data_IF_386359859492
#
_entry.id   IF_386359859492
#
_cell.length_a   1.000
_cell.length_b   1.000
_cell.length_c   1.000
_cell.angle_alpha   90.00
_cell.angle_beta   90.00
_cell.angle_gamma   90.00
#
_symmetry.space_group_name_H-M   'P 1'
#
loop_
_entity.id
_entity.type
_entity.pdbx_description
1 polymer ?
#
# COMPACT_ATOMS: atom_id res chain seq x y z
N UNK A 1 -47.79 28.01 55.78
CA UNK A 1 -47.71 26.51 56.06
C UNK A 1 -48.59 25.84 54.44
N UNK A 2 -47.62 25.42 53.89
CA UNK A 2 -47.57 24.24 53.01
C UNK A 2 -46.59 23.67 52.75
N UNK A 3 -45.97 22.83 53.23
CA UNK A 3 -44.41 22.11 52.93
C UNK A 3 -44.79 21.59 52.09
N UNK A 4 -43.58 21.74 51.27
CA UNK A 4 -43.33 21.36 49.96
C UNK A 4 -42.93 19.94 50.58
N UNK A 5 -43.86 18.76 50.40
CA UNK A 5 -42.79 17.25 51.28
C UNK A 5 -42.23 16.53 49.13
N UNK A 6 -41.43 16.61 49.69
CA UNK A 6 -40.17 16.14 48.50
C UNK A 6 -40.24 14.49 49.30
N UNK A 7 -41.72 14.16 49.34
CA UNK A 7 -42.06 12.63 49.30
C UNK A 7 -42.89 12.14 48.52
N UNK A 8 -42.86 12.33 47.51
CA UNK A 8 -43.76 10.90 46.59
C UNK A 8 -42.73 10.79 44.84
N UNK A 9 -41.98 10.02 45.10
CA UNK A 9 -41.53 9.57 43.57
C UNK A 9 -40.29 10.67 43.10
N UNK A 10 -38.99 10.79 43.25
CA UNK A 10 -38.54 11.77 42.91
C UNK A 10 -38.36 11.69 40.72
N UNK A 11 -39.18 12.59 40.89
CA UNK A 11 -39.35 12.91 39.07
C UNK A 11 -39.54 14.00 38.92
N UNK A 12 -38.57 14.61 38.42
CA UNK A 12 -38.21 15.87 38.21
C UNK A 12 -39.25 17.01 37.89
N UNK A 13 -40.01 18.17 38.12
CA UNK A 13 -41.07 19.28 37.86
C UNK A 13 -40.25 20.37 37.91
N UNK A 14 -40.04 20.74 36.41
CA UNK A 14 -39.78 22.43 36.64
C UNK A 14 -40.68 23.20 35.93
N UNK A 15 -40.94 24.61 36.29
CA UNK A 15 -42.11 25.19 35.80
C UNK A 15 -41.41 26.10 35.22
N UNK A 16 -42.04 26.73 33.97
CA UNK A 16 -41.51 27.93 33.17
C UNK A 16 -42.53 29.00 33.09
N UNK A 17 -42.34 30.13 33.14
CA UNK A 17 -43.07 31.12 32.97
C UNK A 17 -44.17 31.57 31.46
N UNK A 18 -44.82 30.33 31.37
CA UNK A 18 -45.59 30.56 30.28
C UNK A 18 -46.58 29.38 30.39
N UNK A 19 -47.70 29.61 30.59
CA UNK A 19 -48.46 27.74 31.05
C UNK A 19 -47.64 26.15 30.37
N UNK A 20 -46.76 25.47 30.90
CA UNK A 20 -46.64 24.91 29.97
C UNK A 20 -45.97 23.58 31.25
N UNK A 21 -46.14 22.78 31.84
CA UNK A 21 -45.97 21.87 32.85
C UNK A 21 -45.09 20.48 32.14
N UNK A 22 -43.78 20.47 32.23
CA UNK A 22 -43.32 19.20 31.88
C UNK A 22 -42.26 18.44 32.78
N UNK A 23 -42.89 17.32 32.72
CA UNK A 23 -42.66 16.36 33.31
C UNK A 23 -40.92 15.99 33.49
N UNK A 24 -40.03 16.05 33.61
CA UNK A 24 -38.83 15.95 33.17
C UNK A 24 -38.26 14.94 33.77
N UNK A 25 -38.04 13.73 33.75
CA UNK A 25 -36.94 12.48 34.65
C UNK A 25 -36.04 13.50 35.09
N UNK A 26 -35.76 12.96 36.24
CA UNK A 26 -35.07 13.00 37.32
C UNK A 26 -33.38 12.57 36.49
N UNK A 27 -33.49 11.28 36.16
CA UNK A 27 -32.55 10.60 35.38
C UNK A 27 -32.90 10.48 33.96
N UNK A 28 -32.07 10.36 32.92
CA UNK A 28 -32.32 10.35 31.37
C UNK A 28 -31.22 9.05 31.02
N UNK A 29 -30.80 7.90 32.22
CA UNK A 29 -29.73 7.22 31.95
C UNK A 29 -29.77 6.48 30.07
N UNK A 30 -31.62 5.99 29.70
CA UNK A 30 -31.53 5.53 28.40
C UNK A 30 -30.41 6.02 27.32
N UNK A 31 -30.39 7.39 27.13
CA UNK A 31 -29.74 7.99 26.34
C UNK A 31 -28.53 7.55 25.86
N UNK A 32 -27.65 7.21 26.84
CA UNK A 32 -26.45 6.45 27.15
C UNK A 32 -26.43 5.47 25.62
N UNK A 33 -25.60 4.96 25.03
CA UNK A 33 -26.02 3.98 24.44
C UNK A 33 -24.75 2.84 24.33
N UNK A 34 -23.65 3.59 25.01
CA UNK A 34 -22.45 2.54 25.46
C UNK A 34 -22.18 2.43 26.90
N UNK A 35 -21.41 1.70 27.69
CA UNK A 35 -20.82 1.35 28.57
C UNK A 35 -19.96 2.51 29.05
N UNK A 36 -18.90 3.01 27.87
CA UNK A 36 -17.93 4.36 28.16
C UNK A 36 -18.95 5.76 28.27
N UNK A 37 -19.86 5.55 27.52
CA UNK A 37 -20.58 6.87 27.64
C UNK A 37 -21.82 7.12 28.87
N UNK A 38 -21.94 6.18 29.22
CA UNK A 38 -23.26 6.00 30.54
C UNK A 38 -22.02 6.54 31.53
N UNK A 39 -20.27 5.82 31.95
CA UNK A 39 -20.10 5.79 33.09
C UNK A 39 -18.87 7.07 33.35
N UNK A 40 -18.75 7.48 32.04
CA UNK A 40 -18.20 9.03 31.81
C UNK A 40 -19.28 10.37 31.77
N UNK A 41 -20.49 9.60 31.60
CA UNK A 41 -21.55 11.30 32.28
C UNK A 41 -21.29 11.95 33.05
N UNK A 42 -21.36 11.49 33.90
CA UNK A 42 -21.01 12.01 35.41
C UNK A 42 -22.42 11.94 36.29
N UNK A 43 -22.95 11.21 35.59
CA UNK A 43 -24.90 11.30 36.56
C UNK A 43 -24.35 10.22 36.91
N UNK A 44 -24.84 10.13 38.76
CA UNK A 44 -24.83 9.36 40.01
C UNK A 44 -25.88 8.53 39.82
N UNK A 45 -26.92 8.52 38.97
CA UNK A 45 -27.94 8.01 39.24
C UNK A 45 -27.73 6.62 37.99
N UNK A 46 -26.83 6.73 37.18
CA UNK A 46 -26.65 5.89 35.50
C UNK A 46 -25.76 4.75 36.01
N UNK A 47 -25.69 4.10 36.03
CA UNK A 47 -24.82 2.49 35.63
C UNK A 47 -25.41 1.38 34.30
N UNK A 48 -24.01 0.67 34.19
CA UNK A 48 -23.90 0.22 32.96
C UNK A 48 -24.89 -1.43 33.36
N UNK A 49 -25.97 -1.67 32.81
CA UNK A 49 -26.65 -2.77 32.98
C UNK A 49 -25.91 -4.27 32.06
N UNK A 50 -24.72 -5.33 32.45
CA UNK A 50 -24.18 -5.98 31.80
C UNK A 50 -24.79 -6.49 30.84
N UNK A 51 -25.64 -7.65 31.21
CA UNK A 51 -26.08 -8.17 29.69
C UNK A 51 -27.17 -7.85 28.99
N UNK A 52 -28.01 -6.47 29.52
CA UNK A 52 -29.14 -6.09 29.33
C UNK A 52 -28.75 -5.12 27.80
N UNK A 53 -27.00 -4.59 27.93
CA UNK A 53 -26.47 -3.73 26.83
C UNK A 53 -27.46 -2.27 27.10
N UNK A 54 -27.39 -1.63 28.20
CA UNK A 54 -28.06 -0.63 28.63
C UNK A 54 -27.71 -0.05 29.72
N UNK A 55 -27.54 1.48 29.96
CA UNK A 55 -27.49 2.58 30.32
C UNK A 55 -28.71 2.62 31.68
N UNK A 56 -28.71 2.31 33.06
CA UNK A 56 -29.65 2.47 33.32
C UNK A 56 -29.36 3.03 34.85
N UNK A 57 -30.41 2.91 36.10
CA UNK A 57 -30.26 2.86 37.37
C UNK A 57 -30.26 1.37 37.60
N UNK A 58 -29.71 1.23 38.98
CA UNK A 58 -29.26 -0.09 39.70
C UNK A 58 -30.66 -1.06 39.91
N UNK A 59 -31.56 -0.37 40.01
CA UNK A 59 -33.14 -0.55 40.33
C UNK A 59 -33.69 -1.40 39.47
N UNK A 60 -33.55 -0.73 38.51
CA UNK A 60 -34.04 -1.23 36.79
C UNK A 60 -33.43 -2.04 36.01
N UNK A 61 -32.54 -2.53 36.65
CA UNK A 61 -31.52 -3.72 36.05
C UNK A 61 -31.51 -4.69 37.03
N UNK A 62 -32.18 -6.02 35.93
CA UNK A 62 -32.47 -7.20 36.42
C UNK A 62 -31.10 -8.18 36.91
N UNK A 63 -31.22 -8.32 38.60
CA UNK A 63 -29.86 -9.03 39.05
C UNK A 63 -28.76 -8.45 39.39
N UNK A 64 -28.89 -6.86 39.30
CA UNK A 64 -27.60 -5.85 39.63
C UNK A 64 -27.37 -6.10 40.77
N UNK A 65 -27.79 -7.08 41.48
CA UNK A 65 -26.73 -7.28 43.24
C UNK A 65 -25.66 -8.72 42.61
N UNK A 66 -26.04 -9.59 41.53
CA UNK A 66 -24.83 -10.23 41.21
C UNK A 66 -23.59 -9.95 40.84
N UNK A 67 -22.55 -10.55 41.08
CA UNK A 67 -21.13 -9.99 40.83
C UNK A 67 -21.24 -9.34 39.63
N UNK A 68 -20.93 -8.62 38.74
CA UNK A 68 -20.12 -8.11 37.25
C UNK A 68 -21.36 -7.55 36.46
N UNK A 69 -22.80 -8.15 37.06
CA UNK A 69 -23.94 -7.66 36.31
C UNK A 69 -24.48 -5.92 36.24
N UNK A 70 -23.62 -5.27 36.78
CA UNK A 70 -23.93 -4.00 37.05
C UNK A 70 -22.82 -3.07 37.46
N UNK A 71 -22.09 -2.21 36.05
CA UNK A 71 -20.82 -1.52 36.05
C UNK A 71 -21.14 0.25 36.69
N UNK A 72 -20.41 -0.28 37.86
CA UNK A 72 -20.65 1.71 38.43
C UNK A 72 -19.39 2.19 38.35
N UNK A 73 -18.43 1.78 38.01
CA UNK A 73 -16.65 2.22 36.78
C UNK A 73 -16.56 1.84 36.07
N UNK A 74 -16.43 3.29 35.16
CA UNK A 74 -15.45 2.99 33.78
C UNK A 74 -14.39 1.99 33.98
N UNK A 75 -14.10 1.32 34.89
CA UNK A 75 -12.99 0.27 34.57
C UNK A 75 -13.24 -1.19 35.08
N UNK A 76 -15.02 -0.94 35.37
CA UNK A 76 -15.91 -2.28 35.05
C UNK A 76 -16.76 -2.66 33.80
N UNK A 77 -16.39 -1.66 32.93
CA UNK A 77 -17.00 -1.87 31.42
C UNK A 77 -16.27 -3.18 30.86
N UNK A 78 -16.81 -4.71 30.29
CA UNK A 78 -16.32 -5.19 29.67
C UNK A 78 -15.60 -5.49 28.32
N UNK A 79 -14.82 -5.84 28.21
CA UNK A 79 -14.01 -6.02 27.00
C UNK A 79 -13.86 -7.19 26.22
N UNK A 80 -14.00 -7.92 25.21
CA UNK A 80 -13.89 -8.93 24.49
C UNK A 80 -12.40 -9.36 23.75
N UNK A 81 -11.21 -10.07 24.61
CA UNK A 81 -9.99 -10.04 23.66
C UNK A 81 -10.72 -11.52 22.41
N UNK A 82 -10.01 -11.48 21.41
CA UNK A 82 -10.49 -12.63 20.50
C UNK A 82 -8.87 -13.24 20.05
N UNK A 83 -8.60 -14.85 20.18
CA UNK A 83 -7.33 -15.27 19.85
C UNK A 83 -7.49 -16.42 18.75
N UNK A 84 -7.61 -16.55 17.55
CA UNK A 84 -6.65 -15.47 16.80
C UNK A 84 -7.52 -14.30 16.55
N UNK A 85 -7.27 -12.92 16.52
CA UNK A 85 -8.09 -11.58 16.16
C UNK A 85 -8.34 -11.62 14.53
N UNK A 86 -7.88 -12.51 13.81
CA UNK A 86 -7.85 -12.31 12.60
C UNK A 86 -7.69 -13.44 11.75
N UNK A 87 -8.25 -14.55 10.67
CA UNK A 87 -8.20 -15.50 10.09
C UNK A 87 -7.93 -15.68 8.50
N UNK A 88 -7.25 -16.41 7.81
CA UNK A 88 -7.54 -16.01 6.33
C UNK A 88 -8.83 -16.66 5.83
N UNK A 89 -9.66 -16.42 4.56
CA UNK A 89 -10.57 -17.00 4.26
C UNK A 89 -10.70 -18.51 4.01
N UNK A 90 -9.25 -18.98 3.03
CA UNK A 90 -9.30 -20.43 3.21
C UNK A 90 -9.18 -21.22 4.77
N UNK A 91 -9.44 -20.50 6.19
CA UNK A 91 -9.25 -21.07 7.61
C UNK A 91 -10.45 -20.91 8.06
N UNK A 92 -11.37 -21.72 7.32
CA UNK A 92 -12.91 -21.74 7.66
C UNK A 92 -13.05 -22.46 9.00
N UNK A 93 -14.09 -22.55 9.74
CA UNK A 93 -14.44 -23.67 10.64
C UNK A 93 -13.13 -23.68 12.04
N UNK A 94 -12.45 -22.68 12.38
CA UNK A 94 -11.35 -22.30 12.72
C UNK A 94 -12.00 -22.21 14.44
N UNK A 95 -11.44 -23.11 15.25
CA UNK A 95 -11.99 -22.52 17.13
C UNK A 95 -11.13 -21.28 17.19
N UNK A 96 -11.73 -20.47 18.02
CA UNK A 96 -11.38 -18.94 18.63
C UNK A 96 -11.49 -19.49 19.80
N UNK A 97 -10.36 -18.58 20.68
CA UNK A 97 -11.05 -17.98 22.10
C UNK A 97 -10.70 -16.82 22.19
N UNK A 98 -12.52 -16.53 22.90
CA UNK A 98 -12.09 -15.73 23.26
C UNK A 98 -12.50 -15.26 24.79
N UNK A 99 -11.62 -14.42 25.13
CA UNK A 99 -12.39 -13.60 26.78
C UNK A 99 -12.43 -12.43 26.86
N UNK A 100 -13.27 -12.42 27.96
CA UNK A 100 -14.18 -11.63 28.54
C UNK A 100 -13.57 -10.95 29.66
N UNK A 101 -13.59 -10.00 29.73
CA UNK A 101 -12.88 -9.20 31.04
C UNK A 101 -14.16 -8.87 31.41
N UNK A 102 -13.97 -8.38 33.19
CA UNK A 102 -15.14 -7.99 33.79
C UNK A 102 -16.40 -8.85 33.81
N UNK A 103 -16.45 -9.91 33.24
CA UNK A 103 -17.69 -10.65 32.99
C UNK A 103 -18.10 -11.54 34.02
N UNK A 104 -19.58 -11.22 33.98
CA UNK A 104 -20.37 -11.67 34.82
C UNK A 104 -20.34 -13.28 34.74
N UNK A 105 -21.25 -14.36 35.58
CA UNK A 105 -21.66 -15.72 35.21
C UNK A 105 -21.95 -15.90 33.74
N UNK A 106 -21.79 -16.15 32.67
CA UNK A 106 -21.86 -16.77 31.44
C UNK A 106 -22.51 -17.82 31.13
N UNK A 107 -22.69 -18.51 32.41
CA UNK A 107 -23.56 -20.14 32.90
C UNK A 107 -24.13 -20.42 32.05
N UNK A 108 -25.03 -19.74 31.83
CA UNK A 108 -26.82 -19.70 31.16
C UNK A 108 -26.41 -20.09 29.52
N UNK A 109 -25.31 -19.84 29.01
CA UNK A 109 -24.85 -20.14 27.85
C UNK A 109 -24.26 -18.87 26.54
N UNK A 110 -23.75 -18.80 25.91
CA UNK A 110 -23.51 -17.68 24.95
C UNK A 110 -23.74 -18.22 23.57
N UNK A 111 -23.71 -17.38 22.41
CA UNK A 111 -24.02 -17.29 21.04
C UNK A 111 -23.22 -16.10 21.02
N UNK A 112 -22.07 -16.69 19.78
CA UNK A 112 -21.21 -16.08 18.78
C UNK A 112 -21.81 -15.66 17.83
N UNK A 113 -22.09 -14.22 17.62
CA UNK A 113 -22.53 -13.35 16.40
C UNK A 113 -21.59 -13.07 15.58
N UNK A 114 -20.98 -13.14 14.03
CA UNK A 114 -20.28 -12.80 13.25
C UNK A 114 -21.23 -12.10 12.53
N UNK A 115 -21.29 -10.95 12.95
CA UNK A 115 -22.04 -9.80 12.13
C UNK A 115 -23.15 -10.34 11.93
N UNK A 116 -23.51 -10.02 10.28
CA UNK A 116 -24.56 -10.51 10.14
C UNK A 116 -24.41 -11.85 9.41
N UNK A 117 -23.64 -12.49 9.62
CA UNK A 117 -22.99 -13.90 8.67
C UNK A 117 -23.80 -14.93 9.01
N UNK A 118 -23.14 -15.54 10.68
CA UNK A 118 -23.31 -16.52 11.37
C UNK A 118 -23.79 -16.13 12.63
N UNK A 119 -24.32 -17.05 13.18
CA UNK A 119 -24.91 -16.95 14.83
C UNK A 119 -24.40 -18.56 15.18
N UNK A 120 -23.63 -18.59 15.82
CA UNK A 120 -23.19 -20.50 16.39
C UNK A 120 -23.25 -20.47 17.96
N UNK A 121 -22.99 -21.34 18.65
CA UNK A 121 -23.01 -21.71 19.61
C UNK A 121 -21.82 -21.65 20.76
N UNK A 122 -21.64 -20.89 21.64
CA UNK A 122 -20.09 -21.11 22.22
C UNK A 122 -20.21 -21.70 23.56
N UNK A 123 -18.98 -22.58 23.26
CA UNK A 123 -18.80 -23.60 24.76
C UNK A 123 -18.44 -22.24 26.01
N UNK A 124 -18.39 -22.29 26.76
CA UNK A 124 -18.26 -21.39 28.29
C UNK A 124 -17.61 -22.34 29.00
N UNK A 125 -16.40 -21.42 29.42
CA UNK A 125 -15.55 -22.12 30.84
C UNK A 125 -15.11 -20.61 31.32
N UNK A 126 -16.50 -20.61 31.86
CA UNK A 126 -15.83 -19.15 33.02
C UNK A 126 -16.25 -17.95 32.09
N UNK A 127 -15.06 -16.56 32.23
CA UNK A 127 -14.88 -15.64 31.31
C UNK A 127 -14.26 -15.88 29.82
N UNK A 128 -14.07 -17.44 30.03
CA UNK A 128 -13.51 -17.62 27.99
C UNK A 128 -14.78 -18.45 27.74
N UNK A 129 -15.00 -18.19 26.23
CA UNK A 129 -15.74 -18.88 25.16
C UNK A 129 -15.27 -19.02 24.15
N UNK A 130 -15.43 -20.20 23.86
CA UNK A 130 -14.86 -21.18 22.47
C UNK A 130 -16.07 -21.00 21.39
N UNK A 131 -15.85 -20.71 20.24
CA UNK A 131 -16.56 -20.52 19.31
C UNK A 131 -15.93 -20.61 17.58
N UNK A 132 -17.11 -21.69 16.95
CA UNK A 132 -16.22 -21.70 15.66
C UNK A 132 -16.55 -20.73 14.72
N UNK A 133 -15.33 -20.39 13.70
CA UNK A 133 -15.31 -19.46 12.94
C UNK A 133 -16.21 -20.23 11.64
N UNK A 134 -17.43 -19.11 10.78
CA UNK A 134 -17.84 -19.42 10.10
C UNK A 134 -17.52 -20.33 8.76
N UNK A 135 -18.60 -21.32 8.11
CA UNK A 135 -17.98 -22.79 7.57
C UNK A 135 -17.85 -22.11 5.78
N UNK A 136 -17.00 -22.67 4.72
CA UNK A 136 -16.73 -22.16 3.50
C UNK A 136 -17.58 -21.40 2.81
N UNK A 137 -19.05 -21.92 2.63
CA UNK A 137 -19.85 -20.94 2.22
C UNK A 137 -20.31 -20.13 2.56
N UNK A 138 -20.34 -19.75 3.78
CA UNK A 138 -20.53 -17.71 4.51
C UNK A 138 -18.98 -17.38 5.06
N UNK A 139 -17.73 -17.67 4.60
CA UNK A 139 -17.35 -16.74 4.70
C UNK A 139 -17.05 -15.58 3.67
N UNK A 140 -17.38 -14.14 4.33
CA UNK A 140 -16.96 -13.40 3.22
C UNK A 140 -16.14 -13.54 2.33
N UNK A 141 -16.74 -12.43 1.08
CA UNK A 141 -16.10 -12.44 0.06
C UNK A 141 -15.64 -11.23 -0.37
N UNK A 142 -14.26 -10.77 -0.05
CA UNK A 142 -13.44 -9.89 0.04
C UNK A 142 -13.38 -9.15 -1.35
N UNK A 143 -13.37 -7.72 -1.40
CA UNK A 143 -13.47 -7.27 -2.52
C UNK A 143 -12.14 -6.99 -3.09
N UNK A 144 -12.35 -6.77 -4.35
CA UNK A 144 -10.95 -7.14 -5.69
C UNK A 144 -9.98 -6.22 -5.20
N UNK A 145 -10.73 -4.72 -4.99
CA UNK A 145 -9.46 -3.59 -4.34
C UNK A 145 -8.98 -3.64 -2.86
N UNK A 146 -9.46 -4.86 -1.80
CA UNK A 146 -8.86 -4.69 -0.86
C UNK A 146 -8.35 -6.50 -0.28
N UNK A 147 -7.22 -6.92 0.65
CA UNK A 147 -6.64 -7.64 0.90
C UNK A 147 -7.50 -8.43 1.94
N UNK A 148 -8.53 -7.75 3.13
CA UNK A 148 -8.92 -8.25 3.88
C UNK A 148 -10.77 -7.26 4.46
N UNK A 149 -11.42 -7.74 5.28
CA UNK A 149 -12.85 -7.73 5.16
C UNK A 149 -13.11 -7.73 6.93
N UNK A 150 -13.17 -6.69 7.17
CA UNK A 150 -13.75 -6.51 9.38
C UNK A 150 -15.30 -6.90 8.81
N UNK A 151 -15.69 -7.17 9.90
CA UNK A 151 -16.89 -7.46 10.61
C UNK A 151 -16.71 -7.15 12.04
N UNK A 152 -18.09 -6.80 12.83
CA UNK A 152 -17.98 -7.41 14.10
C UNK A 152 -18.25 -8.23 14.94
N UNK A 153 -17.67 -9.22 15.91
CA UNK A 153 -17.29 -10.29 16.48
C UNK A 153 -18.63 -10.07 17.80
N UNK A 154 -19.46 -10.12 17.92
CA UNK A 154 -20.12 -10.03 19.05
C UNK A 154 -20.55 -11.16 19.69
N UNK A 155 -20.80 -11.75 21.19
CA UNK A 155 -21.68 -12.23 21.88
C UNK A 155 -22.93 -11.89 22.56
N UNK A 156 -23.75 -13.00 22.44
CA UNK A 156 -25.18 -12.70 23.12
C UNK A 156 -25.33 -13.67 23.92
N UNK A 157 -25.59 -13.09 24.64
CA UNK A 157 -26.08 -13.77 26.44
C UNK A 157 -27.57 -14.61 26.06
N UNK A 158 -27.62 -15.87 26.43
CA UNK A 158 -28.76 -16.81 25.95
C UNK A 158 -29.83 -16.34 27.54
N UNK A 159 -29.25 -15.82 28.09
CA UNK A 159 -30.23 -15.10 29.38
C UNK A 159 -30.86 -14.04 29.15
N UNK A 160 -30.60 -13.25 28.44
CA UNK A 160 -31.37 -11.83 28.12
C UNK A 160 -31.77 -12.02 26.62
N UNK A 161 -30.61 -12.39 25.76
CA UNK A 161 -31.14 -12.42 24.27
C UNK A 161 -30.31 -11.67 23.75
N UNK A 162 -29.72 -10.72 24.04
CA UNK A 162 -28.57 -9.48 23.65
C UNK A 162 -27.73 -9.50 23.99
N UNK A 163 -27.42 -8.75 22.90
CA UNK A 163 -25.79 -8.36 22.74
C UNK A 163 -24.72 -7.57 23.95
N UNK A 164 -24.09 -8.04 24.06
CA UNK A 164 -23.23 -7.23 25.41
C UNK A 164 -21.88 -6.93 25.43
N UNK A 165 -21.08 -7.59 24.32
CA UNK A 165 -19.90 -7.28 23.82
C UNK A 165 -19.81 -7.41 22.26
N UNK A 166 -18.80 -6.92 22.19
CA UNK A 166 -18.33 -6.94 20.55
C UNK A 166 -16.65 -6.54 20.68
N UNK A 167 -16.52 -6.83 19.26
CA UNK A 167 -15.24 -6.53 18.69
C UNK A 167 -14.81 -6.65 17.34
N UNK A 168 -13.64 -5.79 16.62
CA UNK A 168 -13.48 -5.86 15.64
C UNK A 168 -12.97 -7.00 14.97
N UNK A 169 -13.05 -8.50 14.09
CA UNK A 169 -12.58 -9.39 13.49
C UNK A 169 -12.37 -9.36 12.23
N UNK A 170 -11.47 -9.92 11.49
CA UNK A 170 -10.59 -9.51 10.08
C UNK A 170 -10.74 -10.81 9.10
N UNK A 171 -10.93 -10.89 8.29
CA UNK A 171 -10.86 -12.13 7.49
C UNK A 171 -10.08 -11.67 6.26
N UNK A 172 -8.94 -12.36 6.16
CA UNK A 172 -8.00 -12.09 4.84
C UNK A 172 -7.42 -12.69 3.83
N UNK A 173 -7.38 -12.68 2.59
CA UNK A 173 -6.83 -13.19 1.27
C UNK A 173 -5.43 -13.07 1.08
N UNK A 174 -4.57 -13.85 1.28
CA UNK A 174 -3.12 -13.69 1.04
C UNK A 174 -3.32 -13.85 -0.71
N UNK A 175 -4.16 -14.84 -0.79
CA UNK A 175 -4.59 -15.20 -2.67
C UNK A 175 -4.46 -13.51 -3.38
N UNK A 176 -4.91 -12.82 -2.68
CA UNK A 176 -4.96 -11.60 -3.14
C UNK A 176 -3.85 -10.50 -4.05
N UNK A 177 -2.99 -11.07 -2.98
CA UNK A 177 -1.15 -10.57 -3.71
C UNK A 177 -0.58 -11.36 -4.63
N UNK A 178 -0.13 -11.05 -5.92
CA UNK A 178 0.21 -10.86 -6.78
C UNK A 178 1.35 -11.10 -6.63
N UNK A 179 2.14 -10.23 -6.56
CA UNK A 179 3.93 -9.82 -6.27
C UNK A 179 4.63 -10.26 -4.32
N UNK A 180 5.86 -10.45 -4.18
CA UNK A 180 6.32 -10.97 -3.28
C UNK A 180 6.04 -9.76 -2.21
N UNK A 181 6.58 -8.77 -2.73
CA UNK A 181 6.52 -7.55 -1.88
C UNK A 181 5.24 -7.38 -1.00
N UNK A 182 4.02 -7.07 -1.80
CA UNK A 182 2.54 -6.72 -1.89
C UNK A 182 2.60 -8.10 -0.82
N UNK A 183 3.03 -9.93 -1.25
CA UNK A 183 2.20 -10.32 -0.31
C UNK A 183 2.95 -10.41 1.20
N UNK A 184 4.56 -9.95 1.20
CA UNK A 184 5.07 -9.93 2.86
C UNK A 184 4.69 -8.78 3.68
N UNK A 185 4.61 -7.41 2.77
CA UNK A 185 4.36 -6.29 3.38
C UNK A 185 2.71 -6.27 3.91
N UNK A 186 1.98 -7.37 3.53
CA UNK A 186 0.93 -7.47 3.94
C UNK A 186 0.58 -7.20 5.53
N UNK A 187 -0.54 -6.28 6.12
CA UNK A 187 -0.56 -6.50 7.72
C UNK A 187 -1.25 -7.92 8.50
N UNK A 188 -1.53 -8.73 7.64
CA UNK A 188 -1.36 -9.93 7.30
C UNK A 188 -0.14 -10.29 7.92
N UNK A 189 -0.45 -12.31 8.23
CA UNK A 189 -0.10 -13.27 8.10
C UNK A 189 0.51 -14.23 6.99
N UNK A 190 0.99 -13.11 6.09
CA UNK A 190 1.16 -14.13 4.72
C UNK A 190 2.27 -14.35 4.29
N UNK A 191 2.43 -15.46 3.39
CA UNK A 191 3.90 -15.99 2.97
C UNK A 191 3.63 -16.53 1.53
N UNK A 192 5.19 -15.85 0.76
CA UNK A 192 5.30 -16.08 -0.28
C UNK A 192 5.75 -17.09 -1.21
N UNK A 193 5.64 -18.35 -1.60
CA UNK A 193 6.19 -19.25 -1.80
C UNK A 193 6.52 -19.01 -3.45
N UNK A 194 8.52 -18.89 -3.35
CA UNK A 194 9.01 -18.06 -4.14
C UNK A 194 8.68 -18.82 -5.95
N UNK A 195 8.81 -20.50 -5.95
CA UNK A 195 8.97 -21.57 -7.06
C UNK A 195 6.87 -21.52 -7.33
N UNK A 196 5.98 -21.61 -6.75
CA UNK A 196 4.84 -21.22 -6.99
C UNK A 196 4.40 -19.69 -7.23
N UNK A 197 5.33 -19.39 -7.24
CA UNK A 197 4.93 -17.91 -7.61
C UNK A 197 3.28 -16.73 -7.02
N UNK A 198 3.17 -17.46 -5.76
CA UNK A 198 2.00 -17.31 -5.16
C UNK A 198 2.14 -16.94 -3.99
N UNK A 199 1.06 -15.92 -3.12
CA UNK A 199 0.81 -15.72 -1.82
C UNK A 199 -0.29 -16.76 -1.14
N UNK A 200 0.35 -16.91 0.20
CA UNK A 200 -0.41 -17.85 0.42
C UNK A 200 -0.67 -17.55 2.36
N UNK A 201 -1.50 -17.83 3.31
CA UNK A 201 -1.62 -18.08 4.49
C UNK A 201 -0.90 -19.42 5.27
N UNK A 202 -0.48 -20.47 4.22
CA UNK A 202 -0.32 -21.60 4.70
C UNK A 202 1.01 -22.10 3.70
N UNK A 203 2.09 -21.78 4.65
CA UNK A 203 3.14 -22.34 4.35
C UNK A 203 4.09 -23.37 3.41
N UNK A 204 2.80 -24.63 4.34
CA UNK A 204 3.04 -25.78 4.14
C UNK A 204 2.68 -26.17 2.46
N UNK A 205 1.76 -25.08 1.87
CA UNK A 205 1.44 -25.03 0.41
C UNK A 205 2.40 -25.21 -0.39
N UNK A 206 3.48 -24.37 0.07
CA UNK A 206 4.61 -24.00 -0.99
C UNK A 206 5.49 -25.40 -1.36
N UNK A 207 6.19 -25.18 -2.67
CA UNK A 207 6.55 -26.28 -3.02
C UNK A 207 8.07 -26.70 -2.02
N UNK A 208 8.56 -26.26 -1.21
CA UNK A 208 9.63 -26.74 -0.42
C UNK A 208 10.01 -25.38 0.37
N UNK A 209 10.90 -25.82 1.50
CA UNK A 209 11.15 -24.95 2.16
C UNK A 209 12.03 -23.64 2.00
N UNK A 210 12.98 -24.02 1.38
CA UNK A 210 13.81 -23.14 0.99
C UNK A 210 13.20 -21.94 -0.47
N UNK A 211 11.88 -21.87 -1.03
CA UNK A 211 11.20 -21.41 -1.60
C UNK A 211 10.36 -20.90 -0.31
N UNK A 212 10.11 -20.48 0.54
CA UNK A 212 9.10 -19.91 1.45
C UNK A 212 9.72 -18.61 2.09
N UNK A 213 8.74 -17.39 1.95
CA UNK A 213 9.59 -15.84 1.75
C UNK A 213 8.31 -15.51 3.19
N UNK A 214 8.45 -14.95 4.32
CA UNK A 214 7.87 -14.50 5.21
C UNK A 214 8.53 -13.04 5.54
N UNK A 215 9.49 -12.32 4.79
CA UNK A 215 10.27 -11.01 4.99
C UNK A 215 10.40 -10.32 3.74
N UNK A 216 10.47 -9.13 3.37
CA UNK A 216 10.57 -8.33 2.50
C UNK A 216 11.81 -8.27 1.70
N UNK A 217 13.10 -8.69 2.64
CA UNK A 217 14.41 -9.00 2.09
C UNK A 217 15.02 -9.67 1.41
N UNK A 218 14.34 -10.67 1.48
CA UNK A 218 14.14 -11.94 0.62
C UNK A 218 13.55 -11.85 -0.21
N UNK A 219 12.54 -11.31 -0.89
CA UNK A 219 11.75 -11.31 -1.70
C UNK A 219 12.61 -11.05 -3.03
N UNK A 220 12.49 -11.66 -4.18
CA UNK A 220 13.06 -11.64 -5.36
C UNK A 220 12.74 -10.01 -6.34
N UNK A 221 13.49 -9.41 -6.46
CA UNK A 221 13.41 -8.05 -6.58
C UNK A 221 14.11 -7.11 -7.59
N UNK A 222 13.98 -6.61 -8.34
CA UNK A 222 15.28 -5.47 -8.89
C UNK A 222 15.76 -5.03 -7.78
N UNK A 223 17.01 -4.56 -8.29
CA UNK A 223 18.28 -3.06 -7.48
C UNK A 223 18.22 -2.31 -8.50
N UNK A 224 18.28 -1.01 -8.54
CA UNK A 224 18.80 -0.19 -8.73
C UNK A 224 20.10 0.23 -8.90
N UNK A 225 20.42 0.45 -10.67
CA UNK A 225 21.69 1.29 -11.15
C UNK A 225 21.75 2.16 -11.81
N UNK A 226 22.96 2.15 -12.26
CA UNK A 226 22.88 3.51 -12.91
C UNK A 226 22.03 3.41 -14.22
N UNK A 227 21.39 4.04 -14.38
CA UNK A 227 20.48 4.58 -15.76
C UNK A 227 20.65 4.08 -16.95
N UNK A 228 19.40 2.75 -17.09
CA UNK A 228 19.66 2.34 -18.41
C UNK A 228 19.73 2.66 -19.47
N UNK A 229 20.62 3.58 -20.12
CA UNK A 229 20.12 4.37 -21.49
C UNK A 229 20.58 3.04 -22.51
N UNK A 230 19.65 3.02 -23.59
CA UNK A 230 19.47 2.42 -24.77
C UNK A 230 19.45 3.69 -26.18
N UNK A 231 20.13 3.62 -27.00
CA UNK A 231 20.00 4.64 -28.00
C UNK A 231 19.06 3.56 -29.08
N UNK A 232 18.22 4.55 -29.52
CA UNK A 232 17.44 3.86 -30.46
C UNK A 232 17.76 3.19 -31.95
N UNK A 233 17.70 2.44 -32.62
CA UNK A 233 18.04 1.64 -33.75
C UNK A 233 19.35 0.62 -33.10
N UNK A 234 20.86 0.92 -32.42
CA UNK A 234 21.62 0.01 -31.13
C UNK A 234 20.66 -1.06 -30.87
N UNK A 235 21.86 -2.42 -31.22
CA UNK A 235 21.75 -3.54 -30.81
C UNK A 235 22.78 -3.67 -29.20
N UNK A 236 21.76 -3.66 -28.52
CA UNK A 236 22.54 -3.69 -26.90
C UNK A 236 22.12 -4.39 -26.15
N UNK A 237 22.77 -5.03 -25.24
CA UNK A 237 22.18 -5.78 -23.90
C UNK A 237 21.87 -5.17 -22.88
N UNK A 238 20.62 -5.17 -22.06
CA UNK A 238 20.64 -4.79 -20.66
C UNK A 238 20.80 -5.08 -19.58
N UNK A 239 21.44 -4.89 -18.78
CA UNK A 239 22.06 -5.69 -17.67
C UNK A 239 21.68 -5.43 -16.37
N UNK A 240 20.83 -5.87 -15.98
CA UNK A 240 20.25 -5.82 -14.62
C UNK A 240 20.96 -6.22 -13.67
N UNK A 241 20.74 -5.75 -12.38
CA UNK A 241 21.00 -6.11 -10.79
C UNK A 241 19.31 -5.81 -10.05
N UNK A 242 19.48 -7.20 -9.12
CA UNK A 242 18.36 -7.98 -8.50
C UNK A 242 19.32 -8.68 -7.27
N UNK A 243 18.00 -9.14 -6.40
CA UNK A 243 18.17 -9.97 -5.20
C UNK A 243 17.08 -11.10 -5.55
N UNK A 244 17.63 -12.61 -4.74
CA UNK A 244 17.08 -13.68 -4.29
C UNK A 244 16.17 -14.15 -5.96
N UNK A 245 16.67 -13.76 -6.79
CA UNK A 245 16.18 -14.31 -7.94
C UNK A 245 16.30 -16.12 -8.20
N UNK A 246 15.13 -16.32 -8.16
CA UNK A 246 14.51 -17.43 -8.42
C UNK A 246 15.33 -18.49 -9.50
N UNK A 247 15.72 -19.69 -9.24
CA UNK A 247 16.27 -20.72 -10.38
C UNK A 247 15.43 -21.21 -11.10
N UNK A 248 14.80 -21.16 -12.12
CA UNK A 248 13.48 -22.35 -12.83
C UNK A 248 13.88 -23.37 -12.57
N UNK A 249 12.30 -24.11 -12.27
CA UNK A 249 12.72 -25.24 -11.82
C UNK A 249 12.09 -26.27 -12.70
N UNK A 250 12.48 -27.49 -12.79
CA UNK A 250 12.05 -28.51 -13.98
C UNK A 250 10.75 -28.07 -14.85
N UNK A 251 10.58 -28.29 -15.36
CA UNK A 251 9.11 -27.55 -16.51
C UNK A 251 8.77 -26.13 -16.27
N UNK A 252 10.05 -25.63 -15.87
CA UNK A 252 9.97 -23.90 -15.71
C UNK A 252 10.43 -23.44 -17.40
N UNK A 253 10.37 -22.54 -17.37
CA UNK A 253 10.17 -21.28 -18.78
C UNK A 253 11.64 -20.49 -17.97
N UNK A 254 12.87 -20.11 -18.82
CA UNK A 254 13.84 -19.09 -18.47
C UNK A 254 12.99 -17.64 -18.12
N UNK A 255 13.62 -16.44 -18.03
CA UNK A 255 13.82 -15.12 -18.12
C UNK A 255 13.54 -14.39 -19.00
N UNK A 256 12.61 -13.25 -19.41
CA UNK A 256 12.38 -12.48 -20.67
C UNK A 256 12.29 -10.58 -20.20
N UNK A 257 12.92 -10.49 -20.73
CA UNK A 257 12.41 -8.44 -20.87
C UNK A 257 11.42 -7.89 -21.38
N UNK A 258 10.88 -7.66 -20.88
CA UNK A 258 9.37 -7.18 -21.19
C UNK A 258 9.05 -5.81 -21.82
N UNK A 259 8.99 -4.94 -22.73
CA UNK A 259 9.24 -3.24 -22.53
C UNK A 259 7.77 -3.41 -23.15
N UNK A 260 7.29 -2.23 -22.79
CA UNK A 260 6.06 -1.74 -23.61
C UNK A 260 6.67 -0.17 -23.69
N UNK A 261 6.44 0.12 -25.34
CA UNK A 261 6.68 1.16 -25.94
C UNK A 261 6.50 1.98 -26.94
N UNK A 262 5.23 2.48 -26.33
CA UNK A 262 4.38 3.26 -27.28
C UNK A 262 3.02 2.45 -27.29
N UNK A 263 2.69 1.19 -26.44
CA UNK A 263 1.73 0.38 -26.93
C UNK A 263 2.23 -0.66 -27.52
N UNK A 264 3.30 -0.88 -28.05
CA UNK A 264 4.07 -2.31 -28.72
C UNK A 264 4.41 -2.89 -27.93
N UNK A 265 4.61 -3.93 -27.66
CA UNK A 265 4.95 -5.08 -26.11
C UNK A 265 6.42 -6.02 -26.87
N UNK A 266 7.30 -5.58 -26.66
CA UNK A 266 8.25 -6.44 -26.76
C UNK A 266 9.13 -7.40 -25.81
N UNK A 267 9.18 -8.34 -26.00
CA UNK A 267 9.71 -9.28 -25.58
C UNK A 267 11.03 -9.82 -26.09
N UNK A 268 11.98 -9.78 -25.21
CA UNK A 268 13.28 -10.08 -25.51
C UNK A 268 14.08 -11.68 -24.04
N UNK A 269 14.57 -12.14 -24.90
CA UNK A 269 14.44 -13.56 -23.61
C UNK A 269 15.76 -13.22 -22.73
N UNK A 270 16.23 -13.49 -21.46
CA UNK A 270 17.15 -13.24 -20.61
C UNK A 270 17.65 -14.13 -20.17
N UNK A 271 19.20 -13.63 -19.95
CA UNK A 271 19.83 -14.58 -18.76
C UNK A 271 20.06 -14.34 -17.53
N UNK A 272 19.40 -15.24 -16.73
CA UNK A 272 19.81 -15.41 -15.06
C UNK A 272 21.01 -15.70 -14.96
N UNK A 273 22.43 -15.09 -14.19
CA UNK A 273 23.80 -15.24 -14.10
C UNK A 273 23.78 -15.97 -13.04
N UNK A 274 23.06 -15.65 -12.00
CA UNK A 274 23.13 -15.57 -10.29
C UNK A 274 21.86 -15.08 -9.83
N UNK A 275 22.00 -15.13 -8.59
CA UNK A 275 20.87 -15.14 -7.64
C UNK A 275 20.72 -13.37 -7.91
N UNK A 276 21.78 -12.66 -8.49
CA UNK A 276 21.84 -11.39 -8.26
C UNK A 276 21.75 -10.53 -9.48
N UNK A 277 21.61 -10.84 -10.55
CA UNK A 277 21.95 -10.33 -12.10
C UNK A 277 21.42 -11.22 -13.06
N UNK A 278 20.76 -10.36 -13.86
CA UNK A 278 19.81 -10.56 -15.23
C UNK A 278 19.96 -9.74 -16.07
N UNK A 279 20.56 -10.18 -17.61
CA UNK A 279 20.93 -9.59 -18.69
C UNK A 279 20.32 -10.00 -19.84
N UNK A 280 19.60 -8.85 -20.24
CA UNK A 280 18.37 -8.81 -21.37
C UNK A 280 19.65 -9.22 -22.70
N UNK A 281 19.33 -10.04 -23.37
CA UNK A 281 19.88 -10.25 -25.07
C UNK A 281 19.79 -9.09 -26.04
N UNK A 282 21.39 -9.36 -26.45
CA UNK A 282 20.78 -8.55 -27.62
C UNK A 282 19.79 -7.92 -28.34
N UNK A 283 19.37 -7.26 -28.38
CA UNK A 283 18.19 -6.41 -29.07
C UNK A 283 18.38 -4.89 -29.63
N UNK A 284 17.31 -4.42 -30.65
CA UNK A 284 17.44 -3.01 -30.33
C UNK A 284 15.95 -2.38 -30.67
N UNK A 285 15.75 -1.43 -29.97
CA UNK A 285 14.47 -0.73 -29.95
C UNK A 285 14.23 0.97 -30.59
N UNK A 286 12.89 0.90 -30.44
CA UNK A 286 12.51 1.65 -31.93
C UNK A 286 10.50 2.59 -31.12
N UNK A 287 11.14 3.75 -31.24
CA UNK A 287 9.47 4.41 -31.22
C UNK A 287 9.41 5.30 -32.02
N UNK A 288 8.25 6.03 -32.63
CA UNK A 288 7.80 6.74 -33.40
C UNK A 288 8.27 8.36 -32.77
N UNK A 289 8.51 9.16 -33.97
CA UNK A 289 8.28 10.88 -33.78
C UNK A 289 9.68 11.00 -33.89
N UNK A 290 10.12 12.26 -33.64
CA UNK A 290 11.50 12.91 -33.43
C UNK A 290 10.95 14.15 -32.10
N UNK A 291 10.21 14.10 -31.79
CA UNK A 291 10.05 15.08 -31.07
C UNK A 291 10.63 15.16 -29.38
N UNK A 292 10.45 13.83 -29.18
CA UNK A 292 11.12 13.30 -27.37
C UNK A 292 12.53 12.91 -27.92
N UNK A 293 13.50 13.54 -27.36
CA UNK A 293 15.05 13.01 -27.46
C UNK A 293 15.18 11.76 -26.36
N UNK A 294 14.33 11.51 -25.42
CA UNK A 294 14.34 10.66 -24.24
C UNK A 294 13.56 10.03 -23.31
N UNK A 295 12.91 8.72 -23.94
CA UNK A 295 11.62 8.48 -23.64
C UNK A 295 11.93 7.52 -22.56
N UNK A 296 11.30 7.57 -21.09
CA UNK A 296 11.19 6.28 -19.73
C UNK A 296 10.26 5.27 -20.48
N UNK A 297 10.60 4.42 -20.41
CA UNK A 297 9.92 3.01 -20.87
C UNK A 297 9.54 2.20 -19.87
N UNK A 298 8.40 1.75 -19.41
CA UNK A 298 8.30 0.80 -18.33
C UNK A 298 8.66 -0.59 -18.61
N UNK A 299 9.21 -1.28 -18.33
CA UNK A 299 9.99 -2.75 -17.94
C UNK A 299 9.59 -3.62 -17.39
N UNK A 300 9.26 -5.02 -17.46
CA UNK A 300 9.07 -5.98 -16.58
C UNK A 300 10.06 -7.27 -16.97
N UNK A 301 10.94 -7.40 -15.57
CA UNK A 301 11.29 -9.09 -15.82
C UNK A 301 10.19 -9.93 -15.35
N UNK A 302 10.55 -11.30 -16.54
CA UNK A 302 9.68 -12.23 -16.26
C UNK A 302 10.12 -13.22 -16.32
N UNK A 303 9.66 -13.99 -15.58
CA UNK A 303 10.17 -15.92 -15.85
C UNK A 303 9.17 -16.61 -15.82
N UNK A 304 9.66 -17.91 -16.61
CA UNK A 304 8.20 -18.89 -16.52
C UNK A 304 6.79 -17.95 -17.65
N UNK A 305 6.71 -17.76 -18.78
CA UNK A 305 6.17 -16.37 -19.32
C UNK A 305 5.38 -15.53 -18.40
N UNK A 306 4.96 -16.09 -17.19
CA UNK A 306 3.90 -14.52 -16.71
C UNK A 306 4.41 -14.16 -15.60
N UNK A 307 5.50 -15.04 -14.76
CA UNK A 307 5.62 -14.59 -13.57
C UNK A 307 6.70 -13.25 -13.21
N UNK A 308 6.16 -12.10 -12.87
CA UNK A 308 6.74 -10.41 -12.78
C UNK A 308 7.73 -10.72 -11.26
N UNK A 309 8.83 -10.15 -11.41
CA UNK A 309 9.64 -9.76 -10.69
C UNK A 309 9.16 -8.88 -10.59
N UNK A 310 9.50 -8.40 -8.85
CA UNK A 310 9.25 -7.15 -8.12
C UNK A 310 9.75 -5.67 -8.59
N UNK A 311 9.40 -4.91 -9.08
CA UNK A 311 10.49 -3.53 -9.28
C UNK A 311 10.27 -2.25 -8.21
N UNK A 312 10.98 -2.70 -6.81
CA UNK A 312 10.03 -1.51 -5.67
C UNK A 312 10.28 -0.32 -5.98
N UNK A 313 11.43 0.06 -7.15
CA UNK A 313 12.72 1.36 -7.03
C UNK A 313 11.60 1.83 -8.77
N UNK A 314 10.97 1.53 -9.00
CA UNK A 314 10.23 1.50 -10.16
C UNK A 314 11.02 2.18 -11.61
N UNK A 315 12.05 0.95 -11.91
CA UNK A 315 13.30 1.54 -12.42
C UNK A 315 12.88 1.07 -14.13
N UNK A 316 13.11 2.15 -14.57
CA UNK A 316 12.48 2.27 -16.49
C UNK A 316 13.91 2.38 -17.26
N UNK A 317 14.16 1.70 -18.14
CA UNK A 317 14.89 2.36 -19.60
C UNK A 317 14.46 3.57 -20.15
N UNK A 318 15.46 3.95 -20.55
CA UNK A 318 15.40 5.23 -21.20
C UNK A 318 16.19 4.99 -22.83
N UNK A 319 14.84 5.15 -23.55
CA UNK A 319 14.91 4.98 -24.75
C UNK A 319 15.81 6.72 -25.29
N UNK A 320 16.40 6.78 -26.22
CA UNK A 320 17.31 7.94 -26.86
C UNK A 320 17.66 8.11 -27.77
N UNK A 321 17.49 9.01 -28.61
CA UNK A 321 17.78 9.84 -29.75
C UNK A 321 18.66 11.01 -29.78
N UNK A 322 19.89 11.05 -30.74
CA UNK A 322 20.89 11.27 -30.54
C UNK A 322 20.07 13.09 -31.24
N UNK A 323 19.85 12.76 -32.43
CA UNK A 323 19.31 14.03 -32.99
C UNK A 323 17.86 14.88 -32.39
N UNK A 324 16.99 13.91 -31.98
CA UNK A 324 15.71 14.43 -31.88
C UNK A 324 16.02 15.26 -31.21
N UNK A 325 15.11 16.79 -31.05
CA UNK A 325 15.38 18.06 -30.74
C UNK A 325 16.97 18.38 -30.82
N UNK A 326 17.60 18.22 -31.08
CA UNK A 326 18.77 18.76 -31.83
C UNK A 326 19.60 18.61 -32.81
N UNK A 327 18.59 20.03 -33.66
CA UNK A 327 19.42 19.97 -35.32
C UNK A 327 20.84 20.84 -34.89
N UNK A 328 21.33 21.58 -34.12
CA UNK A 328 22.70 21.96 -34.10
C UNK A 328 23.35 21.94 -33.20
N UNK A 329 24.85 22.29 -33.62
CA UNK A 329 25.81 22.07 -32.86
C UNK A 329 25.91 22.28 -31.48
N UNK A 330 25.45 22.92 -31.13
CA UNK A 330 25.32 24.00 -29.69
C UNK A 330 24.11 22.96 -28.81
N UNK A 331 23.03 22.43 -29.37
CA UNK A 331 22.09 22.00 -29.07
C UNK A 331 22.49 20.24 -28.61
N UNK A 332 23.34 19.58 -29.57
CA UNK A 332 23.90 18.43 -29.49
C UNK A 332 24.91 18.53 -28.19
N UNK A 333 25.92 19.25 -28.59
CA UNK A 333 26.75 19.69 -27.32
C UNK A 333 26.36 20.03 -25.89
N UNK A 334 25.35 20.61 -25.53
CA UNK A 334 24.64 20.80 -24.56
C UNK A 334 24.04 19.54 -24.15
N UNK A 335 23.89 18.44 -24.91
CA UNK A 335 23.13 17.04 -24.41
C UNK A 335 24.04 16.82 -23.43
N UNK A 336 23.63 16.06 -21.82
CA UNK A 336 23.97 15.47 -20.94
C UNK A 336 24.76 14.52 -21.53
N UNK A 337 26.19 14.09 -21.08
CA UNK A 337 27.45 13.54 -21.22
C UNK A 337 27.14 11.73 -21.23
N UNK A 338 25.98 11.64 -20.71
CA UNK A 338 25.46 10.57 -20.78
C UNK A 338 24.86 9.74 -21.48
N UNK A 339 24.69 10.37 -22.28
CA UNK A 339 24.32 10.01 -23.91
C UNK A 339 25.03 9.68 -25.13
N UNK A 340 26.48 9.98 -24.43
CA UNK A 340 27.66 9.72 -25.56
C UNK A 340 27.29 10.01 -26.87
N UNK A 341 26.48 11.50 -27.16
CA UNK A 341 26.20 11.39 -28.31
C UNK A 341 27.22 12.96 -28.69
N UNK A 342 27.20 12.83 -29.94
CA UNK A 342 28.03 14.33 -30.48
C UNK A 342 28.06 14.61 -32.10
N UNK A 343 28.43 15.77 -32.59
CA UNK A 343 28.34 16.49 -33.64
C UNK A 343 28.86 15.93 -34.71
N UNK A 344 28.27 15.41 -35.63
CA UNK A 344 29.12 15.00 -36.98
C UNK A 344 29.46 16.02 -38.01
N UNK A 345 30.42 16.73 -37.75
CA UNK A 345 30.33 18.05 -38.65
C UNK A 345 30.49 17.83 -40.25
N UNK A 346 30.54 16.89 -40.65
CA UNK A 346 30.41 16.23 -42.59
C UNK A 346 29.08 15.98 -42.76
N UNK A 347 28.59 15.69 -41.42
CA UNK A 347 26.91 14.89 -41.94
C UNK A 347 25.41 16.21 -41.69
N UNK A 348 26.51 17.50 -40.80
CA UNK A 348 25.64 18.34 -40.09
C UNK A 348 24.77 17.35 -39.15
N UNK A 349 24.36 16.74 -38.47
CA UNK A 349 24.00 15.72 -37.40
C UNK A 349 24.58 15.76 -36.08
N UNK A 350 23.85 15.42 -35.12
CA UNK A 350 23.94 14.86 -33.81
C UNK A 350 24.07 13.25 -33.83
N UNK A 351 24.64 12.40 -33.24
CA UNK A 351 24.76 10.92 -33.77
C UNK A 351 25.96 11.03 -32.83
N UNK A 352 25.78 9.53 -32.45
CA UNK A 352 26.71 8.50 -31.71
C UNK A 352 28.18 8.74 -32.53
N UNK A 353 29.16 8.43 -32.42
CA UNK A 353 30.76 8.60 -32.74
C UNK A 353 30.51 7.23 -33.80
N UNK A 354 30.69 5.86 -33.33
CA UNK A 354 30.00 4.74 -34.21
C UNK A 354 29.44 4.64 -35.81
N UNK A 355 28.41 6.21 -35.82
CA UNK A 355 27.34 6.04 -36.61
C UNK A 355 27.96 7.28 -37.72
N UNK A 356 29.12 8.15 -37.38
CA UNK A 356 29.75 9.35 -38.00
C UNK A 356 30.62 8.64 -39.25
N UNK A 357 30.70 8.20 -40.22
CA UNK A 357 31.71 7.28 -40.83
C UNK A 357 32.24 8.23 -41.86
N UNK A 358 32.95 8.93 -41.65
CA UNK A 358 33.79 10.09 -42.27
C UNK A 358 34.75 10.25 -42.19
N UNK A 359 35.85 10.03 -42.33
CA UNK A 359 37.64 10.11 -41.79
C UNK A 359 37.95 11.59 -42.02
N UNK A 360 37.51 12.31 -42.63
CA UNK A 360 37.70 13.70 -42.80
C UNK A 360 37.16 14.78 -42.24
N UNK A 361 35.62 14.44 -41.20
CA UNK A 361 35.20 15.15 -40.71
C UNK A 361 35.11 14.66 -38.84
N UNK A 362 35.72 15.69 -38.52
CA UNK A 362 35.42 15.30 -36.44
C UNK A 362 34.35 15.14 -36.31
N UNK A 363 34.34 13.91 -35.48
CA UNK A 363 32.61 13.78 -34.65
C UNK A 363 33.45 14.98 -33.21
N UNK A 364 32.59 15.43 -33.05
CA UNK A 364 32.35 16.87 -31.75
C UNK A 364 32.00 16.15 -30.52
N UNK A 365 32.92 15.88 -29.64
CA UNK A 365 32.04 15.66 -27.75
C UNK A 365 32.64 17.06 -27.37
N UNK A 366 32.06 16.94 -25.70
CA UNK A 366 32.06 18.27 -24.84
C UNK A 366 33.50 17.99 -24.45
N UNK A 367 33.92 16.44 -24.45
CA UNK A 367 35.44 16.38 -23.56
C UNK A 367 36.51 16.53 -24.55
N UNK A 368 36.64 17.08 -25.61
CA UNK A 368 37.99 17.66 -26.00
C UNK A 368 37.74 19.22 -26.35
N UNK A 369 38.70 19.53 -25.14
CA UNK A 369 38.56 21.08 -24.65
C UNK A 369 38.71 22.02 -25.89
N UNK A 370 37.89 23.01 -25.98
CA UNK A 370 37.56 24.02 -27.00
C UNK A 370 36.97 23.61 -28.04
N UNK A 371 36.05 23.08 -27.73
CA UNK A 371 35.20 22.98 -29.00
C UNK A 371 34.11 24.16 -29.36
N UNK A 372 34.54 24.24 -30.75
CA UNK A 372 33.72 25.43 -31.49
C UNK A 372 32.48 25.42 -32.41
N UNK A 373 31.63 25.60 -31.93
CA UNK A 373 30.26 25.08 -32.74
C UNK A 373 30.33 26.32 -33.75
N UNK A 374 30.20 26.29 -35.38
CA UNK A 374 30.01 26.69 -36.15
C UNK A 374 28.84 27.48 -36.75
N UNK A 375 28.85 28.34 -37.77
CA UNK A 375 27.45 28.96 -37.86
C UNK A 375 26.63 29.63 -36.98
N UNK A 376 26.56 30.67 -35.94
CA UNK A 376 25.50 30.78 -35.06
C UNK A 376 24.30 31.50 -35.72
N UNK A 377 23.60 31.60 -35.35
CA UNK A 377 22.54 31.89 -35.89
C UNK A 377 21.17 32.48 -34.93
N UNK A 378 20.57 34.07 -35.35
CA UNK A 378 19.65 34.17 -34.51
C UNK A 378 18.45 34.67 -34.93
N UNK A 379 17.29 33.57 -33.86
CA UNK A 379 16.27 33.50 -34.69
C UNK A 379 15.07 35.13 -34.33
N UNK A 380 14.83 35.32 -32.86
CA UNK A 380 14.58 36.21 -32.60
C UNK A 380 15.83 37.16 -32.25
N UNK A 381 15.64 38.60 -31.97
CA UNK A 381 16.06 39.93 -31.40
C UNK A 381 15.18 40.45 -30.76
N UNK A 382 15.73 41.38 -29.19
CA UNK A 382 14.62 42.27 -29.01
C UNK A 382 13.98 43.21 -29.90
N UNK A 383 12.61 43.28 -29.29
CA UNK A 383 11.45 44.36 -30.02
C UNK A 383 12.26 45.22 -29.41
N UNK A 384 11.91 46.79 -30.27
CA UNK A 384 12.28 48.04 -29.97
C UNK A 384 11.60 48.46 -29.44
N UNK A 385 11.68 48.41 -28.00
CA UNK A 385 11.07 49.15 -26.72
C UNK A 385 11.26 50.21 -27.02
N UNK A 386 10.76 51.44 -27.14
CA UNK A 386 10.72 53.24 -27.13
C UNK A 386 11.02 53.40 -25.49
N UNK A 387 12.16 53.11 -25.58
CA UNK A 387 12.96 54.59 -24.54
C UNK A 387 14.54 53.73 -24.18
N UNK A 388 15.75 54.40 -24.57
CA UNK A 388 16.77 55.34 -24.19
C UNK A 388 17.42 54.32 -22.81
N UNK A 389 18.32 53.14 -22.98
CA UNK A 389 18.94 53.12 -22.30
C UNK A 389 19.37 51.74 -21.89
N UNK A 390 20.35 50.90 -22.75
CA UNK A 390 21.52 49.85 -21.89
C UNK A 390 20.76 48.62 -22.89
N UNK A 391 21.48 48.19 -23.76
CA UNK A 391 21.54 46.90 -23.98
C UNK A 391 22.88 46.87 -24.80
N UNK A 392 23.80 46.68 -23.90
CA UNK A 392 25.58 45.83 -24.90
C UNK A 392 26.52 46.24 -23.99
N UNK A 393 26.03 44.91 -22.68
CA UNK A 393 26.95 44.55 -22.43
C UNK A 393 26.87 43.17 -21.67
N UNK A 394 27.75 41.91 -22.17
CA UNK A 394 27.18 40.73 -21.43
C UNK A 394 26.68 40.04 -22.43
N UNK A 395 27.05 39.60 -23.71
CA UNK A 395 26.94 38.27 -24.33
C UNK A 395 28.34 37.87 -25.37
N UNK A 396 29.17 37.90 -24.53
CA UNK A 396 30.66 36.79 -25.21
C UNK A 396 31.65 36.50 -24.27
N UNK A 397 31.19 35.52 -22.83
CA UNK A 397 32.06 35.52 -22.26
C UNK A 397 32.16 33.54 -21.57
N UNK A 398 32.24 33.03 -22.57
CA UNK A 398 32.57 31.61 -22.37
C UNK A 398 34.54 31.38 -22.62
N UNK A 399 35.07 31.62 -21.03
CA UNK A 399 36.20 31.06 -20.91
C UNK A 399 36.01 30.64 -19.48
N UNK A 400 36.42 29.45 -19.55
CA UNK A 400 36.53 28.36 -17.96
C UNK A 400 37.12 28.97 -16.78
N UNK A 401 36.61 28.94 -15.35
CA UNK A 401 37.32 29.20 -14.48
C UNK A 401 37.99 27.83 -13.63
N UNK A 402 39.60 28.03 -13.86
CA UNK A 402 40.08 26.92 -13.37
C UNK A 402 39.99 27.49 -11.70
N UNK A 403 39.82 26.60 -10.63
CA UNK A 403 39.63 26.76 -9.13
C UNK A 403 41.21 25.43 -8.76
N UNK A 404 42.21 26.24 -8.55
CA UNK A 404 43.01 25.27 -8.03
C UNK A 404 43.37 26.52 -6.65
N UNK A 405 43.38 25.77 -5.75
CA UNK A 405 44.09 26.31 -4.39
C UNK A 405 44.58 25.07 -3.78
N UNK A 406 45.78 25.94 -3.17
CA UNK A 406 46.51 25.30 -2.22
C UNK A 406 46.07 24.38 -0.71
#
# INVERSE_FOLDING_TARGET
>A
MQDFNLLTLCLGLNVTPAEQITRVPVESCEQYTTCGECLSSGDPHCGWCALHNMCSRRDKCQRAWEPNRFAASISQCMSLEVHPSSISVSEHSRLLSLLVSDAPDLSAGISCAFGNLTEVEGQVSGSQVICISPGPKVVPVIPLDQDWFGLELQLRSKETGKIFVGTEFKFYNCSAHQLCLSCVNSAFRCHWCKYRNLCTHDPTTCSFQEGRINISEDCPQLVPTEEILIPVGEVKPITLKARNLPQPQSGQRGYECVLNIQGAVHRVPALRFNSSSVQCQNSSYQYDGMDISNLAVDFAVVWNGNFIIDNPQDLKVHLYKCAAQRESCGLCLKADQKFECGWCSGERRCTLQQHCSSPSSPWLDWSSHNVKCSNPQITEGPQPSQKAGFSLRNLCLCHPCSLTEE
#
